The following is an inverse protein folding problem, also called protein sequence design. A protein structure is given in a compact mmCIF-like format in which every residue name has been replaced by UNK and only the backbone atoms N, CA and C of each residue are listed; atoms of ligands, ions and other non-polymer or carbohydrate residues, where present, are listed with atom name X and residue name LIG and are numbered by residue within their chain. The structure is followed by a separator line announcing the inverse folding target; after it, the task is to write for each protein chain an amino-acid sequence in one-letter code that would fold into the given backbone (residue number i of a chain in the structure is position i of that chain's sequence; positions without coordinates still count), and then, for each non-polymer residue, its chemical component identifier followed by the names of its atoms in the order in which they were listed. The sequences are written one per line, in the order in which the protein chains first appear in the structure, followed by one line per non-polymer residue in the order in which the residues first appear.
data_IF_871364623429
#
_entry.id   IF_871364623429
#
_cell.length_a   1.000
_cell.length_b   1.000
_cell.length_c   1.000
_cell.angle_alpha   90.00
_cell.angle_beta   90.00
_cell.angle_gamma   90.00
#
_symmetry.space_group_name_H-M   'P 1'
#
loop_
_entity.id
_entity.type
_entity.pdbx_description
1 polymer ?
#
# COMPACT_ATOMS: atom_id res chain seq x y z
N UNK A 1 -7.81 9.00 7.76
CA UNK A 1 -6.51 7.94 7.75
C UNK A 1 -4.97 8.72 7.21
N UNK A 2 -4.37 8.86 7.76
CA UNK A 2 -3.05 9.80 6.72
C UNK A 2 -2.80 8.76 5.48
N UNK A 3 -2.94 7.85 5.06
CA UNK A 3 -3.11 6.70 3.78
C UNK A 3 -4.01 7.18 2.87
N UNK A 4 -5.16 6.81 3.48
CA UNK A 4 -6.23 6.99 2.79
C UNK A 4 -6.15 8.57 1.62
N UNK A 5 -6.02 9.34 2.41
CA UNK A 5 -5.79 11.07 2.37
C UNK A 5 -4.58 11.11 1.39
N UNK A 6 -3.41 10.27 1.13
CA UNK A 6 -2.30 10.50 0.28
C UNK A 6 -2.77 9.19 -0.95
N UNK A 7 -3.31 8.97 -1.15
CA UNK A 7 -4.73 7.85 -2.51
C UNK A 7 -5.00 9.02 -2.58
N UNK A 8 -6.09 9.54 -1.95
CA UNK A 8 -7.15 10.64 -2.66
C UNK A 8 -6.63 12.06 -3.31
N UNK A 9 -5.55 12.58 -2.01
CA UNK A 9 -4.63 13.68 -3.01
C UNK A 9 -3.71 13.48 -4.09
N UNK A 10 -3.65 12.25 -4.10
CA UNK A 10 -2.62 11.12 -5.67
C UNK A 10 -3.93 11.03 -6.94
N UNK A 11 -4.87 11.89 -6.65
CA UNK A 11 -6.19 11.27 -7.80
C UNK A 11 -6.95 10.12 -7.96
N UNK A 12 -6.59 9.51 -7.18
CA UNK A 12 -7.37 8.00 -6.84
C UNK A 12 -8.23 8.02 -5.74
N UNK A 13 -9.15 7.73 -6.71
CA UNK A 13 -10.74 6.63 -6.11
C UNK A 13 -9.97 6.13 -5.53
N UNK A 14 -10.96 5.23 -4.27
CA UNK A 14 -10.81 3.93 -3.73
C UNK A 14 -11.76 3.76 -2.96
N UNK A 15 -12.59 2.77 -3.54
CA UNK A 15 -14.21 2.44 -2.39
C UNK A 15 -12.56 1.85 -0.81
N UNK A 16 -13.96 1.91 0.04
CA UNK A 16 -13.46 1.75 1.34
C UNK A 16 -13.00 -0.15 1.41
N UNK A 17 -13.29 -1.09 1.07
CA UNK A 17 -12.96 -2.65 0.27
C UNK A 17 -11.96 -2.38 -0.65
N UNK A 18 -11.54 -1.40 -1.61
CA UNK A 18 -10.21 -2.33 -2.52
C UNK A 18 -9.38 -1.12 -1.13
N UNK A 19 -9.54 0.00 -0.72
CA UNK A 19 -8.23 0.11 0.34
C UNK A 19 -7.98 -0.49 1.32
N UNK A 20 -9.00 -1.42 1.79
CA UNK A 20 -8.47 -2.10 3.32
C UNK A 20 -7.61 -3.61 2.20
N UNK A 21 -7.71 -3.80 1.12
CA UNK A 21 -7.30 -4.78 0.38
C UNK A 21 -5.85 -4.46 0.05
N UNK A 22 -5.46 -3.02 -0.30
CA UNK A 22 -4.40 -2.49 -0.37
C UNK A 22 -3.80 -2.70 0.78
N UNK A 23 -4.25 -1.76 1.50
CA UNK A 23 -3.39 -1.92 2.78
C UNK A 23 -2.84 -3.10 3.59
N UNK A 24 -3.70 -4.24 3.42
CA UNK A 24 -3.51 -5.89 3.87
C UNK A 24 -2.34 -6.61 3.03
N UNK A 25 -2.59 -6.09 1.71
CA UNK A 25 -1.00 -6.21 1.00
C UNK A 25 0.01 -5.48 1.14
N UNK A 26 0.02 -4.57 1.19
CA UNK A 26 0.84 -3.45 1.47
C UNK A 26 1.63 -3.44 3.32
N UNK A 27 0.89 -4.21 4.27
CA UNK A 27 1.64 -4.50 5.86
C UNK A 27 1.98 -5.66 5.77
N UNK A 28 1.48 -6.95 4.50
CA UNK A 28 2.19 -7.75 4.54
C UNK A 28 3.43 -8.14 3.86
N UNK A 29 3.48 -7.51 2.70
CA UNK A 29 4.74 -7.32 2.29
C UNK A 29 5.92 -6.37 2.93
N UNK A 30 5.54 -5.45 3.51
CA UNK A 30 6.78 -5.14 4.55
C UNK A 30 6.85 -5.88 5.62
N UNK A 31 6.03 -6.59 6.44
CA UNK A 31 6.34 -7.96 7.52
C UNK A 31 7.22 -8.85 6.63
N UNK A 32 6.84 -9.30 5.67
CA UNK A 32 7.57 -10.33 4.76
C UNK A 32 9.46 -9.55 4.39
N UNK A 33 9.39 -8.36 3.77
CA UNK A 33 10.63 -7.64 3.72
C UNK A 33 11.40 -8.04 5.26
N UNK A 34 10.89 -8.01 6.12
CA UNK A 34 11.37 -7.19 7.67
C UNK A 34 11.59 -9.06 8.15
N UNK A 35 10.86 -9.86 7.79
CA UNK A 35 11.55 -11.24 8.46
C UNK A 35 12.56 -11.93 7.63
N UNK A 36 12.40 -11.92 6.07
CA UNK A 36 13.20 -12.17 5.28
C UNK A 36 14.71 -11.95 5.28
N UNK A 37 14.57 -10.86 5.03
CA UNK A 37 15.44 -9.83 4.74
C UNK A 37 16.00 -8.83 5.72
N UNK A 38 15.51 -8.77 6.99
CA UNK A 38 15.82 -7.25 7.70
C UNK A 38 15.62 -6.12 7.25
N UNK A 39 14.73 -5.92 6.33
CA UNK A 39 14.66 -4.82 5.50
C UNK A 39 13.71 -4.23 6.57
N UNK A 40 14.47 -2.63 6.45
CA UNK A 40 13.11 -1.39 7.25
C UNK A 40 12.25 -0.96 6.01
N UNK A 41 11.33 -0.92 6.33
CA UNK A 41 10.42 0.28 4.86
C UNK A 41 10.48 1.43 5.71
N UNK A 42 10.62 2.65 5.00
CA UNK A 42 10.27 3.92 4.88
C UNK A 42 8.90 4.18 4.83
N UNK A 43 8.73 5.64 5.17
CA UNK A 43 7.11 5.83 4.64
C UNK A 43 7.20 6.17 3.06
N UNK A 44 7.71 6.40 2.06
CA UNK A 44 8.15 6.58 1.10
C UNK A 44 7.51 5.20 0.39
N UNK A 45 9.07 4.21 1.35
CA UNK A 45 8.89 2.84 0.25
C UNK A 45 6.86 2.08 0.90
N UNK A 46 6.49 2.36 2.28
CA UNK A 46 5.14 2.04 2.68
C UNK A 46 4.12 2.69 1.64
N UNK A 47 4.12 3.61 0.76
CA UNK A 47 3.03 4.76 -0.09
C UNK A 47 3.45 4.21 -1.41
N UNK A 48 5.09 3.79 -1.89
CA UNK A 48 4.90 3.26 -3.53
C UNK A 48 4.64 1.64 -3.14
N UNK A 49 4.31 0.92 -2.72
CA UNK A 49 4.47 -0.34 -1.88
C UNK A 49 2.68 0.10 -2.42
N UNK A 50 2.10 0.53 -1.70
CA UNK A 50 0.73 0.82 -1.94
C UNK A 50 0.19 1.16 -2.63
N UNK A 51 0.87 1.84 -3.54
CA UNK A 51 0.61 2.64 -5.03
C UNK A 51 0.63 1.59 -6.06
N UNK A 52 1.49 0.26 -5.69
CA UNK A 52 2.05 -0.68 -6.46
C UNK A 52 0.90 -1.68 -6.49
N UNK A 53 0.72 -2.21 -5.07
CA UNK A 53 0.03 -2.83 -4.80
C UNK A 53 -2.21 -2.36 -5.56
N UNK A 54 -2.51 -1.34 -5.36
CA UNK A 54 -3.63 -0.60 -6.13
C UNK A 54 -3.22 -1.31 -7.46
N UNK A 55 -2.54 -0.69 -8.45
CA UNK A 55 -2.61 -0.39 -9.59
C UNK A 55 -2.89 -2.05 -9.74
N UNK A 56 -2.06 -3.11 -9.58
CA UNK A 56 -2.13 -4.21 -9.24
C UNK A 56 -3.37 -5.04 -9.22
N UNK A 57 -4.40 -4.42 -8.17
CA UNK A 57 -5.60 -4.79 -8.22
C UNK A 57 -6.93 -4.49 -8.97
N UNK A 58 -6.27 -3.24 -9.51
CA UNK A 58 -7.48 -2.39 -10.43
C UNK A 58 -7.04 -2.73 -12.07
N UNK A 59 -5.94 -3.31 -12.37
CA UNK A 59 -5.44 -4.00 -13.53
C UNK A 59 -5.84 -4.80 -14.57
N UNK A 60 -7.06 -5.29 -13.47
CA UNK A 60 -7.73 -6.66 -14.19
C UNK A 60 -9.39 -6.50 -14.28
#
# INVERSE_FOLDING_TARGET
MMIKQLFENGGIEVTDQEFKKVLKITTDDIRENRVKFGKRTSLNQMVAIARISFKVLTSV
#
